data_IF_655803190069
#
_entry.id   IF_655803190069
#
_cell.length_a   1.000
_cell.length_b   1.000
_cell.length_c   1.000
_cell.angle_alpha   90.00
_cell.angle_beta   90.00
_cell.angle_gamma   90.00
#
_symmetry.space_group_name_H-M   'P 1'
#
loop_
_entity.id
_entity.type
_entity.pdbx_description
1 polymer ?
#
# COMPACT_ATOMS: atom_id res chain seq x y z
N UNK A 1 -30.91 -23.99 18.69
CA UNK A 1 -31.77 -22.79 17.83
C UNK A 1 -31.32 -21.82 18.52
N UNK A 2 -30.15 -20.95 18.06
CA UNK A 2 -29.13 -20.22 18.63
C UNK A 2 -29.74 -19.18 17.26
N UNK A 3 -29.97 -18.31 16.98
CA UNK A 3 -30.44 -17.28 16.33
C UNK A 3 -29.30 -16.86 15.90
N UNK A 4 -28.56 -17.12 15.15
CA UNK A 4 -27.91 -16.79 14.20
C UNK A 4 -28.14 -15.14 13.93
N UNK A 5 -27.95 -14.29 14.10
CA UNK A 5 -28.38 -13.07 13.83
C UNK A 5 -28.27 -12.47 11.95
N UNK A 6 -29.11 -12.31 11.22
CA UNK A 6 -28.82 -11.68 9.80
C UNK A 6 -27.59 -10.94 10.05
N UNK A 7 -26.27 -12.08 9.43
CA UNK A 7 -24.99 -11.26 9.27
C UNK A 7 -24.90 -10.45 8.28
N UNK A 8 -24.92 -9.34 8.81
CA UNK A 8 -24.19 -7.83 8.43
C UNK A 8 -22.90 -8.31 7.09
N UNK A 9 -23.51 -8.82 5.82
CA UNK A 9 -22.32 -9.17 5.19
C UNK A 9 -21.03 -8.27 5.22
N UNK A 10 -19.75 -8.52 5.41
CA UNK A 10 -18.96 -7.49 5.15
C UNK A 10 -18.22 -7.35 3.72
N UNK A 11 -18.61 -6.40 2.85
CA UNK A 11 -18.26 -6.11 1.58
C UNK A 11 -17.24 -6.49 0.91
N UNK A 12 -16.53 -6.13 1.41
CA UNK A 12 -14.86 -6.67 0.83
C UNK A 12 -14.60 -8.40 1.40
N UNK A 13 -14.72 -9.17 1.97
CA UNK A 13 -15.15 -10.68 2.36
C UNK A 13 -15.45 -11.07 0.79
N UNK A 14 -17.13 -10.86 0.89
CA UNK A 14 -17.92 -11.07 -0.21
C UNK A 14 -17.09 -10.84 -1.80
N UNK A 15 -16.78 -9.73 -1.91
CA UNK A 15 -15.54 -9.07 -3.31
C UNK A 15 -14.51 -10.18 -3.28
N UNK A 16 -13.87 -10.20 -2.13
CA UNK A 16 -12.76 -11.10 -2.30
C UNK A 16 -12.70 -12.48 -2.66
N UNK A 17 -14.00 -13.20 -2.31
CA UNK A 17 -14.39 -14.31 -2.01
C UNK A 17 -14.99 -14.76 -3.97
N UNK A 18 -15.55 -13.54 -4.40
CA UNK A 18 -16.25 -13.16 -5.74
C UNK A 18 -14.76 -13.92 -7.08
N UNK A 19 -13.75 -12.60 -6.29
CA UNK A 19 -12.23 -12.73 -7.12
C UNK A 19 -11.51 -14.00 -6.95
N UNK A 20 -11.57 -14.65 -5.96
CA UNK A 20 -11.00 -16.00 -5.82
C UNK A 20 -11.73 -17.02 -6.41
N UNK A 21 -13.01 -17.47 -6.49
CA UNK A 21 -13.43 -17.88 -7.62
C UNK A 21 -13.45 -18.24 -9.03
N UNK A 22 -13.63 -16.77 -9.39
CA UNK A 22 -13.03 -16.14 -10.75
C UNK A 22 -11.55 -16.65 -11.12
N UNK A 23 -10.44 -16.59 -10.15
CA UNK A 23 -8.96 -16.69 -10.13
C UNK A 23 -8.48 -18.05 -10.20
N UNK A 24 -9.44 -18.98 -10.00
CA UNK A 24 -9.07 -20.82 -9.42
C UNK A 24 -9.18 -20.90 -10.64
N UNK A 25 -10.09 -20.46 -11.51
CA UNK A 25 -10.19 -21.12 -13.13
C UNK A 25 -9.25 -20.90 -13.69
N UNK A 26 -8.41 -19.43 -13.46
CA UNK A 26 -7.53 -19.22 -14.23
C UNK A 26 -5.93 -19.82 -14.56
N UNK A 27 -5.49 -20.06 -16.09
CA UNK A 27 -3.77 -20.68 -15.72
C UNK A 27 -3.24 -20.14 -14.96
N UNK A 28 -2.77 -18.86 -15.29
CA UNK A 28 -1.83 -17.71 -14.69
C UNK A 28 -1.96 -18.29 -13.08
N UNK A 29 -2.83 -18.66 -12.56
CA UNK A 29 -2.83 -18.92 -10.72
C UNK A 29 -2.84 -20.27 -10.65
N UNK A 30 -2.41 -20.75 -11.19
CA UNK A 30 -2.06 -22.66 -11.04
C UNK A 30 -0.68 -22.65 -10.22
N UNK A 31 -0.54 -22.92 -9.57
CA UNK A 31 0.21 -23.53 -8.39
C UNK A 31 0.91 -22.51 -7.50
N UNK A 32 -0.08 -21.53 -7.71
CA UNK A 32 -0.12 -20.63 -6.51
C UNK A 32 -1.08 -21.30 -5.37
N UNK A 33 -0.89 -21.55 -4.05
CA UNK A 33 -1.87 -21.73 -3.06
C UNK A 33 -2.77 -21.19 -2.67
N UNK A 34 -4.15 -21.90 -2.71
CA UNK A 34 -5.33 -21.06 -1.98
C UNK A 34 -5.34 -20.15 -1.10
N UNK A 35 -4.65 -20.47 -0.39
CA UNK A 35 -4.83 -19.10 0.88
C UNK A 35 -3.90 -17.93 0.25
N UNK A 36 -2.88 -18.33 -0.14
CA UNK A 36 -2.29 -16.80 -0.70
C UNK A 36 -2.94 -16.52 -1.89
N UNK A 37 -3.72 -16.84 -2.85
CA UNK A 37 -4.48 -15.96 -3.70
C UNK A 37 -5.78 -15.70 -2.88
N UNK A 38 -6.09 -16.07 -1.57
CA UNK A 38 -6.94 -16.22 -1.40
C UNK A 38 -6.91 -14.36 -0.40
N UNK A 39 -5.75 -14.15 0.30
CA UNK A 39 -5.01 -13.25 0.64
C UNK A 39 -4.63 -12.23 -0.20
N UNK A 40 -4.38 -12.12 -1.63
CA UNK A 40 -3.94 -11.24 -2.73
C UNK A 40 -5.62 -10.80 -2.66
N UNK A 41 -6.61 -11.52 -3.07
CA UNK A 41 -8.26 -11.18 -3.49
C UNK A 41 -8.86 -10.25 -1.99
N UNK A 42 -8.09 -10.27 -1.43
CA UNK A 42 -8.24 -9.79 -0.13
C UNK A 42 -8.15 -8.16 -0.43
N UNK A 43 -6.70 -8.15 0.02
CA UNK A 43 -5.96 -6.63 -0.66
C UNK A 43 -6.24 -5.83 -1.87
N UNK A 44 -6.42 -6.73 -3.02
CA UNK A 44 -7.23 -6.10 -4.23
C UNK A 44 -8.40 -5.45 -3.93
N UNK A 45 -9.39 -6.27 -2.97
CA UNK A 45 -10.89 -5.61 -3.12
C UNK A 45 -10.82 -4.64 -1.88
N UNK A 46 -9.80 -4.61 -0.95
CA UNK A 46 -9.45 -3.11 0.04
C UNK A 46 -9.04 -1.96 -1.01
N UNK A 47 -7.98 -2.31 -2.15
CA UNK A 47 -7.98 -1.13 -3.04
C UNK A 47 -9.24 -1.01 -4.03
N UNK A 48 -9.72 -1.66 -4.57
CA UNK A 48 -11.24 -1.05 -5.22
C UNK A 48 -12.25 -0.46 -4.46
N UNK A 49 -12.39 -1.10 -2.79
CA UNK A 49 -12.68 -0.26 -2.23
C UNK A 49 -12.54 1.01 -1.65
N UNK A 50 -11.11 1.37 -1.87
CA UNK A 50 -10.87 2.71 -1.47
C UNK A 50 -10.47 2.66 -0.03
N UNK A 51 -10.18 1.59 0.44
CA UNK A 51 -9.76 1.17 2.44
C UNK A 51 -8.21 1.88 1.99
N UNK A 52 -7.53 1.36 0.81
CA UNK A 52 -6.10 1.31 0.60
C UNK A 52 -5.91 1.73 -0.43
N UNK A 53 -5.01 2.93 -0.69
CA UNK A 53 -4.58 3.50 -1.99
C UNK A 53 -3.78 2.40 -2.61
N UNK A 54 -2.67 1.67 -2.75
CA UNK A 54 -2.48 0.76 -3.51
C UNK A 54 -2.05 -0.77 -2.15
N UNK A 55 -1.94 -1.59 -3.15
CA UNK A 55 -0.85 -3.05 -2.87
C UNK A 55 -0.17 -3.42 -3.60
N UNK A 56 1.24 -3.57 -3.27
CA UNK A 56 2.11 -4.66 -3.99
C UNK A 56 2.28 -6.49 -3.75
N UNK A 57 2.45 -6.83 -5.09
CA UNK A 57 2.28 -7.97 -5.20
C UNK A 57 3.33 -8.61 -4.85
N UNK A 58 4.17 -9.16 -3.53
CA UNK A 58 5.16 -10.06 -3.39
C UNK A 58 5.17 -11.48 -2.92
N UNK A 59 3.93 -11.79 -2.55
CA UNK A 59 4.08 -13.32 -1.89
C UNK A 59 4.23 -14.35 -3.21
N UNK A 60 4.03 -14.02 -4.61
CA UNK A 60 4.32 -14.69 -5.33
C UNK A 60 4.36 -14.09 -6.77
N UNK A 61 5.07 -14.34 -7.82
CA UNK A 61 5.05 -14.24 -8.99
C UNK A 61 4.12 -14.76 -9.85
N UNK A 62 3.76 -14.07 -10.94
CA UNK A 62 3.06 -14.15 -12.42
C UNK A 62 3.64 -13.94 -13.63
N UNK A 63 3.73 -15.24 -14.05
CA UNK A 63 4.74 -15.05 -15.96
C UNK A 63 3.08 -13.86 -16.31
N UNK A 64 4.29 -12.91 -17.12
CA UNK A 64 3.95 -11.98 -18.36
C UNK A 64 2.80 -11.15 -17.59
N UNK A 65 2.66 -10.81 -16.15
CA UNK A 65 2.20 -10.19 -15.27
C UNK A 65 1.03 -8.39 -15.70
N UNK A 66 2.02 -7.82 -17.08
CA UNK A 66 0.90 -6.93 -17.13
C UNK A 66 -0.09 -7.33 -18.18
N UNK A 67 0.40 -8.37 -18.82
CA UNK A 67 -1.06 -9.32 -19.69
C UNK A 67 -2.06 -9.58 -18.77
N UNK A 68 -1.46 -10.57 -18.21
CA UNK A 68 -2.70 -10.99 -17.00
C UNK A 68 -3.11 -10.26 -15.90
N UNK A 69 -2.82 -9.13 -15.45
CA UNK A 69 -3.48 -8.32 -14.85
C UNK A 69 -4.12 -7.52 -15.90
N UNK A 70 -3.96 -7.17 -16.77
CA UNK A 70 -4.97 -6.05 -17.74
C UNK A 70 -5.89 -6.66 -18.49
N UNK A 71 -5.94 -8.12 -18.36
CA UNK A 71 -6.82 -9.05 -18.77
C UNK A 71 -8.11 -9.18 -17.62
N UNK A 72 -7.45 -9.81 -16.20
CA UNK A 72 -7.81 -9.72 -15.24
C UNK A 72 -9.02 -8.30 -14.70
N UNK A 73 -8.52 -7.28 -14.85
CA UNK A 73 -8.85 -6.07 -14.33
C UNK A 73 -9.81 -5.69 -15.38
N UNK A 74 -9.65 -6.01 -16.87
CA UNK A 74 -10.42 -5.36 -17.36
C UNK A 74 -12.18 -6.59 -17.71
N UNK A 75 -11.41 -7.63 -16.86
CA UNK A 75 -13.38 -8.60 -16.53
C UNK A 75 -13.45 -7.90 -15.25
N UNK A 76 -13.00 -7.57 -14.70
CA UNK A 76 -13.79 -6.99 -13.13
C UNK A 76 -14.06 -5.46 -13.04
N UNK A 77 -14.23 -4.47 -14.22
CA UNK A 77 -14.06 -3.15 -14.30
C UNK A 77 -15.48 -2.80 -15.05
N UNK A 78 -16.64 -4.18 -14.48
CA UNK A 78 -17.67 -4.32 -14.92
C UNK A 78 -18.39 -4.08 -13.13
N UNK A 79 -17.68 -4.06 -11.93
CA UNK A 79 -18.07 -3.84 -10.97
C UNK A 79 -17.26 -2.56 -10.23
N UNK A 80 -17.35 -3.35 -8.61
CA UNK A 80 -16.72 -2.35 -8.08
C UNK A 80 -14.76 -2.09 -8.12
N UNK A 81 -14.04 -3.10 -9.03
CA UNK A 81 -12.90 -2.34 -9.80
C UNK A 81 -12.35 -1.13 -10.86
N UNK A 82 -13.57 -0.36 -11.04
CA UNK A 82 -13.71 0.54 -11.97
C UNK A 82 -12.18 1.69 -11.51
N UNK A 83 -12.33 1.60 -10.44
CA UNK A 83 -11.07 2.46 -10.34
C UNK A 83 -9.46 1.81 -9.88
N UNK A 84 -9.60 0.53 -10.00
CA UNK A 84 -8.48 0.09 -9.38
C UNK A 84 -7.37 -0.27 -11.12
N UNK A 85 -6.07 0.12 -11.32
CA UNK A 85 -5.22 0.10 -12.21
C UNK A 85 -4.49 -0.66 -11.40
N UNK A 86 -3.89 -1.39 -12.81
CA UNK A 86 -2.26 -2.26 -11.98
C UNK A 86 -1.48 -1.36 -12.78
N UNK A 87 -0.04 -1.17 -12.03
CA UNK A 87 1.19 -0.18 -12.09
C UNK A 87 2.22 -1.31 -12.46
N UNK A 88 2.95 -1.58 -13.10
CA UNK A 88 4.36 -2.43 -13.21
C UNK A 88 5.52 -1.43 -13.64
N UNK A 89 6.15 -1.80 -12.30
CA UNK A 89 7.78 -1.38 -12.66
C UNK A 89 8.53 -2.44 -13.18
N UNK A 90 9.09 -1.93 -14.51
CA UNK A 90 9.94 -3.03 -14.71
C UNK A 90 11.33 -3.60 -14.66
N UNK A 91 12.11 -2.53 -13.74
CA UNK A 91 13.24 -2.66 -13.18
C UNK A 91 13.31 -3.90 -12.23
N UNK A 92 12.52 -3.89 -11.34
CA UNK A 92 12.47 -4.75 -10.10
C UNK A 92 11.35 -5.78 -10.62
N UNK A 93 10.29 -5.87 -11.65
CA UNK A 93 9.35 -6.92 -11.95
C UNK A 93 8.69 -6.75 -11.09
N UNK A 94 8.23 -5.36 -10.27
CA UNK A 94 7.07 -5.71 -9.26
C UNK A 94 5.70 -5.11 -9.66
N UNK A 95 4.24 -5.36 -9.62
CA UNK A 95 3.19 -4.88 -9.73
C UNK A 95 2.48 -4.86 -8.59
N UNK A 96 1.95 -3.39 -8.57
CA UNK A 96 1.36 -2.49 -7.59
C UNK A 96 -0.35 -2.54 -8.44
N UNK A 97 -0.96 -2.51 -7.16
CA UNK A 97 -2.65 -2.48 -7.79
C UNK A 97 -2.89 -1.05 -7.37
N UNK A 98 -3.32 -0.20 -7.97
CA UNK A 98 -3.66 1.63 -7.16
C UNK A 98 -5.31 1.74 -7.17
N UNK A 99 -5.69 2.63 -6.27
CA UNK A 99 -6.75 2.67 -6.12
C UNK A 99 -6.36 4.47 -6.99
N UNK A 100 -7.47 4.38 -8.00
CA UNK A 100 -7.11 6.08 -9.17
C UNK A 100 -6.97 7.21 -8.12
N UNK A 101 -8.88 7.36 -7.86
CA UNK A 101 -8.95 8.20 -7.08
C UNK A 101 -8.58 8.52 -5.87
N UNK A 102 -7.54 7.68 -5.31
CA UNK A 102 -6.60 8.08 -4.08
C UNK A 102 -5.50 8.40 -4.41
N UNK A 103 -5.04 7.46 -5.57
CA UNK A 103 -3.73 8.14 -6.19
C UNK A 103 -3.85 10.05 -6.75
N UNK A 104 -5.02 10.30 -7.28
CA UNK A 104 -5.45 11.64 -7.71
C UNK A 104 -5.23 12.71 -6.27
N UNK A 105 -5.59 12.14 -5.25
CA UNK A 105 -5.27 12.77 -4.09
C UNK A 105 -4.28 12.91 -3.29
N UNK A 106 -3.40 12.22 -3.25
CA UNK A 106 -2.25 11.89 -3.30
C UNK A 106 -1.10 13.15 -3.95
N UNK A 107 -1.41 13.08 -5.39
CA UNK A 107 -1.10 14.11 -6.64
C UNK A 107 -0.79 15.44 -6.02
N UNK A 108 -2.50 15.66 -5.53
CA UNK A 108 -2.93 17.42 -5.40
C UNK A 108 -2.73 17.61 -3.98
N UNK A 109 -2.59 16.71 -2.87
CA UNK A 109 -1.72 17.03 -1.63
C UNK A 109 -0.14 17.76 -1.79
N UNK A 110 0.51 17.12 -2.89
CA UNK A 110 1.46 18.06 -3.09
C UNK A 110 1.68 18.80 -4.03
N UNK A 111 0.80 19.43 -4.73
CA UNK A 111 0.06 20.47 -5.42
C UNK A 111 -0.10 21.66 -4.68
N UNK A 112 -0.77 21.55 -3.49
CA UNK A 112 -1.20 22.45 -2.47
C UNK A 112 -0.27 22.93 -1.88
N UNK A 113 -0.10 24.25 -1.58
CA UNK A 113 0.97 24.46 -0.31
C UNK A 113 0.22 23.82 0.94
N UNK A 114 1.35 23.67 2.23
CA UNK A 114 0.54 22.49 2.75
C UNK A 114 0.48 24.20 4.03
N UNK A 115 -1.31 23.69 4.41
CA UNK A 115 -2.06 25.00 4.70
C UNK A 115 -1.55 24.63 6.51
N UNK A 116 -0.97 23.79 6.83
CA UNK A 116 -0.02 23.99 8.53
C UNK A 116 0.38 22.48 8.26
N UNK A 117 1.61 22.65 9.59
CA UNK A 117 2.56 21.66 10.05
C UNK A 117 2.19 20.28 9.41
N UNK A 118 0.90 19.73 8.87
CA UNK A 118 0.01 18.80 8.84
C UNK A 118 0.98 17.93 7.78
N UNK A 119 1.99 17.79 7.42
CA UNK A 119 2.41 16.90 5.89
C UNK A 119 1.84 15.88 6.54
N UNK A 120 1.48 14.39 6.06
CA UNK A 120 1.50 13.04 5.71
C UNK A 120 2.51 12.59 5.46
N UNK A 121 3.43 12.88 4.54
CA UNK A 121 4.53 12.07 3.93
C UNK A 121 5.70 12.58 4.30
N UNK A 122 7.01 11.59 5.15
CA UNK A 122 8.03 11.98 5.36
C UNK A 122 9.12 10.95 4.99
N UNK A 123 10.10 11.85 4.31
CA UNK A 123 11.32 11.38 3.51
C UNK A 123 12.15 11.09 4.32
N UNK A 124 12.77 9.66 4.44
CA UNK A 124 14.01 9.44 5.41
C UNK A 124 15.35 8.96 4.43
N UNK A 125 16.51 9.91 4.23
CA UNK A 125 17.43 9.65 3.65
C UNK A 125 18.16 8.48 4.58
N UNK A 126 18.35 7.27 3.94
CA UNK A 126 19.65 6.44 4.43
C UNK A 126 20.83 5.96 4.45
N UNK A 127 21.18 7.57 5.53
CA UNK A 127 22.15 7.85 5.51
C UNK A 127 22.85 7.07 6.76
N UNK A 128 23.86 6.98 7.31
CA UNK A 128 24.34 6.63 8.53
C UNK A 128 24.68 7.45 9.56
N UNK A 129 23.93 8.50 10.39
CA UNK A 129 22.84 8.19 11.16
C UNK A 129 21.31 8.10 9.97
N UNK A 130 20.72 7.68 9.81
CA UNK A 130 19.55 8.30 8.68
C UNK A 130 18.96 9.20 9.64
N UNK A 131 18.49 10.11 8.52
CA UNK A 131 17.98 11.51 8.72
C UNK A 131 16.79 11.93 8.07
N UNK A 132 15.67 12.98 8.27
CA UNK A 132 14.92 13.07 7.74
C UNK A 132 15.45 14.65 6.55
N UNK A 133 14.44 14.11 5.61
CA UNK A 133 15.15 14.84 4.44
C UNK A 133 14.02 16.30 4.44
N UNK A 134 14.53 17.09 4.75
CA UNK A 134 13.29 18.73 4.90
C UNK A 134 12.80 18.88 3.25
N UNK A 135 13.36 17.97 1.78
CA UNK A 135 12.51 18.17 0.55
C UNK A 135 12.15 17.09 -0.15
N UNK A 136 11.21 16.58 -0.45
CA UNK A 136 10.73 15.83 -1.48
C UNK A 136 11.83 15.34 -2.45
N UNK A 137 12.48 14.08 -3.04
CA UNK A 137 13.40 13.75 -3.50
C UNK A 137 12.78 14.20 -4.79
N UNK A 138 13.82 15.11 -5.59
CA UNK A 138 13.45 15.99 -6.62
C UNK A 138 12.63 15.10 -7.92
N UNK A 139 13.08 13.70 -8.07
CA UNK A 139 13.00 12.81 -8.71
C UNK A 139 11.53 12.08 -9.11
N UNK A 140 11.15 11.81 -7.35
CA UNK A 140 9.69 11.35 -6.94
C UNK A 140 8.16 11.73 -7.35
N UNK A 141 8.22 12.69 -7.42
CA UNK A 141 7.11 13.32 -7.80
C UNK A 141 6.67 13.85 -9.32
N UNK A 142 8.00 14.41 -9.90
CA UNK A 142 7.57 14.27 -11.57
C UNK A 142 7.46 12.64 -12.05
N UNK A 143 7.88 11.52 -11.19
CA UNK A 143 7.79 9.80 -11.54
C UNK A 143 6.36 9.55 -11.37
N UNK A 144 5.90 10.34 -10.00
CA UNK A 144 4.43 10.21 -9.76
C UNK A 144 3.13 10.45 -10.33
N UNK A 145 3.78 11.95 -11.18
CA UNK A 145 2.57 12.74 -12.02
C UNK A 145 2.82 11.74 -12.91
N UNK A 146 3.76 11.19 -13.54
CA UNK A 146 3.54 10.63 -14.93
C UNK A 146 2.87 9.33 -14.69
N UNK A 147 3.02 8.65 -13.61
CA UNK A 147 2.05 7.60 -13.68
C UNK A 147 0.52 8.11 -13.37
N UNK A 148 0.08 8.96 -12.60
CA UNK A 148 -1.17 9.64 -13.11
C UNK A 148 -1.44 9.85 -13.99
N UNK A 149 -1.20 10.77 -14.69
CA UNK A 149 -1.15 10.92 -16.34
C UNK A 149 -1.27 10.14 -17.07
N UNK A 150 -0.36 8.74 -17.15
CA UNK A 150 -0.19 7.43 -18.18
C UNK A 150 -1.88 7.29 -17.36
N UNK A 151 -2.00 7.22 -16.63
CA UNK A 151 -3.45 6.09 -15.27
C UNK A 151 -4.94 7.23 -15.91
N UNK A 152 -4.68 8.21 -16.28
CA UNK A 152 -5.57 9.37 -16.63
C UNK A 152 -6.00 9.40 -18.11
N UNK A 153 -5.07 9.17 -18.25
CA UNK A 153 -5.11 9.07 -20.27
C UNK A 153 -5.47 8.15 -20.70
N UNK A 154 -5.24 6.77 -20.35
CA UNK A 154 -5.18 5.63 -21.33
C UNK A 154 -6.95 4.83 -20.30
N UNK A 155 -7.41 4.59 -21.57
CA UNK A 155 -8.49 3.50 -21.22
C UNK A 155 -7.90 1.85 -20.62
N UNK A 156 -6.68 1.74 -20.94
CA UNK A 156 -6.68 0.51 -19.99
C UNK A 156 -6.19 0.29 -18.73
N UNK A 157 -6.59 -0.37 -17.80
CA UNK A 157 -6.69 -0.35 -16.34
C UNK A 157 -5.08 -1.20 -16.37
N UNK A 158 -3.63 -0.92 -17.24
CA UNK A 158 -2.73 -1.98 -16.93
C UNK A 158 -1.60 -0.11 -17.25
N UNK A 159 -0.47 0.44 -16.48
CA UNK A 159 0.18 0.96 -17.33
C UNK A 159 1.76 0.29 -16.46
N UNK A 160 2.63 0.21 -17.26
CA UNK A 160 3.75 0.23 -17.21
C UNK A 160 4.91 1.35 -17.36
N UNK A 161 5.72 1.44 -16.30
CA UNK A 161 6.67 2.78 -16.28
C UNK A 161 7.59 2.42 -17.27
N UNK A 162 7.23 3.89 -18.03
CA UNK A 162 8.37 3.10 -19.22
C UNK A 162 10.11 3.38 -19.26
N UNK A 163 10.45 4.07 -18.27
CA UNK A 163 11.61 4.23 -17.88
C UNK A 163 12.58 2.87 -16.57
N UNK A 164 13.70 3.38 -17.07
CA UNK A 164 14.52 2.23 -16.01
C UNK A 164 14.58 3.60 -14.85
N UNK A 165 14.46 3.17 -13.91
CA UNK A 165 14.22 4.00 -12.84
C UNK A 165 15.08 3.38 -11.44
N UNK A 166 16.32 4.09 -11.19
CA UNK A 166 16.84 3.95 -9.81
C UNK A 166 16.28 3.70 -8.39
N UNK A 167 16.96 2.88 -7.43
CA UNK A 167 15.95 2.06 -6.40
C UNK A 167 16.24 3.86 -5.48
N UNK A 168 17.31 4.97 -5.58
CA UNK A 168 16.74 6.43 -4.94
C UNK A 168 15.44 6.63 -5.30
N UNK A 169 14.62 6.44 -6.72
CA UNK A 169 12.99 6.88 -7.39
C UNK A 169 12.04 5.94 -6.83
N UNK A 170 12.59 4.49 -6.76
CA UNK A 170 11.53 3.85 -6.78
C UNK A 170 11.16 3.38 -5.17
N UNK A 171 11.99 3.15 -4.34
CA UNK A 171 11.96 2.59 -3.37
C UNK A 171 10.28 3.89 -2.67
N UNK A 172 10.98 5.43 -2.60
CA UNK A 172 10.23 6.30 -2.35
C UNK A 172 8.37 6.49 -2.95
N UNK A 173 9.00 6.25 -4.51
CA UNK A 173 7.53 6.04 -4.72
C UNK A 173 7.07 4.61 -4.24
N UNK A 174 7.16 3.82 -4.24
CA UNK A 174 6.66 2.36 -3.80
C UNK A 174 6.08 3.07 -2.20
N UNK A 175 6.80 3.54 -1.47
CA UNK A 175 6.09 3.82 -0.11
C UNK A 175 4.93 4.80 -0.51
N UNK A 176 5.05 6.09 -1.21
CA UNK A 176 3.91 6.83 -1.54
C UNK A 176 2.53 6.02 -2.49
N UNK A 177 2.98 5.06 -3.04
CA UNK A 177 1.84 4.55 -3.68
C UNK A 177 1.28 3.46 -2.69
N UNK A 178 1.59 3.11 -1.75
CA UNK A 178 1.41 1.64 -0.90
C UNK A 178 0.85 2.70 0.88
N UNK A 179 1.02 3.95 0.29
CA UNK A 179 0.71 5.19 1.49
C UNK A 179 1.39 5.02 2.73
N UNK A 180 2.30 4.82 2.67
CA UNK A 180 3.59 4.81 3.94
C UNK A 180 3.79 6.17 4.42
N UNK A 181 3.55 6.66 5.47
CA UNK A 181 4.16 8.23 6.40
C UNK A 181 5.21 8.26 6.07
N UNK A 182 6.22 7.29 6.07
CA UNK A 182 7.54 7.19 6.16
C UNK A 182 8.13 6.46 4.72
N UNK A 183 8.51 7.18 3.96
CA UNK A 183 9.39 7.06 2.32
C UNK A 183 10.78 6.89 2.59
N UNK A 184 11.49 5.76 2.38
CA UNK A 184 12.92 5.67 2.61
C UNK A 184 13.79 5.93 1.41
N UNK A 185 14.66 7.01 1.37
CA UNK A 185 15.81 7.35 0.45
C UNK A 185 16.96 6.40 0.35
N UNK A 186 17.33 6.06 -0.88
CA UNK A 186 18.56 5.57 -0.50
C UNK A 186 19.69 6.56 -0.89
N UNK A 187 20.71 6.73 -0.66
CA UNK A 187 22.03 7.63 -0.77
C UNK A 187 22.43 7.53 -2.14
N UNK A 188 22.47 6.54 -2.81
CA UNK A 188 23.00 6.16 -4.07
C UNK A 188 21.95 5.02 -4.46
N UNK A 189 22.30 4.75 -5.74
CA UNK A 189 21.99 3.62 -6.73
C UNK A 189 21.92 2.67 -6.51
N UNK A 190 23.46 2.44 -6.01
CA UNK A 190 24.12 0.79 -5.95
C UNK A 190 23.96 0.70 -4.04
N UNK A 191 23.21 1.28 -3.58
CA UNK A 191 22.82 1.07 -1.99
C UNK A 191 21.94 -0.52 -2.01
N UNK A 192 22.67 -1.31 -1.54
CA UNK A 192 21.94 -2.62 -1.27
C UNK A 192 21.86 -2.58 0.49
N UNK A 193 22.41 -2.13 1.18
CA UNK A 193 22.69 -2.61 3.01
C UNK A 193 21.61 -1.43 3.55
N UNK A 194 20.37 -0.89 3.66
CA UNK A 194 19.90 -0.83 4.69
C UNK A 194 19.57 -0.55 6.23
N UNK A 195 19.54 -0.16 6.84
CA UNK A 195 19.43 0.54 8.39
C UNK A 195 19.87 -0.80 8.96
N UNK A 196 21.10 -1.42 8.75
CA UNK A 196 21.81 -2.32 9.60
C UNK A 196 22.10 -2.25 11.18
N UNK A 197 21.44 -2.92 11.81
CA UNK A 197 21.42 -2.97 13.28
C UNK A 197 20.32 -1.64 14.33
N UNK A 198 19.27 -0.64 13.11
CA UNK A 198 18.90 0.44 13.43
C UNK A 198 17.77 -0.17 14.22
N UNK A 199 17.27 0.42 15.27
CA UNK A 199 16.18 0.35 15.67
C UNK A 199 14.71 1.20 15.22
N UNK A 200 13.86 0.16 15.18
CA UNK A 200 12.65 0.71 14.36
C UNK A 200 11.44 0.78 15.33
N UNK A 201 10.34 1.30 14.86
CA UNK A 201 9.59 1.13 15.20
C UNK A 201 8.58 1.22 13.90
N UNK A 202 7.83 0.32 14.46
CA UNK A 202 7.20 -0.64 13.13
C UNK A 202 5.72 -0.35 13.64
N UNK A 203 5.02 -0.10 12.39
CA UNK A 203 3.54 0.06 13.18
C UNK A 203 2.80 -0.73 12.17
N UNK A 204 1.76 -1.58 12.30
CA UNK A 204 0.72 -2.42 11.39
C UNK A 204 -0.61 -1.67 12.13
N UNK A 205 -1.30 -1.65 10.87
CA UNK A 205 -2.57 -1.29 10.94
C UNK A 205 -3.35 -2.29 10.57
N UNK A 206 -4.67 -2.72 11.32
CA UNK A 206 -5.01 -3.77 10.85
C UNK A 206 -6.62 -3.43 10.98
N UNK A 207 -7.57 -4.14 10.14
CA UNK A 207 -8.59 -4.32 10.28
C UNK A 207 -9.50 -5.53 10.57
N UNK A 208 -10.76 -5.71 11.66
CA UNK A 208 -11.23 -6.88 11.72
C UNK A 208 -12.52 -6.72 12.29
N UNK A 209 -13.28 -7.79 12.55
CA UNK A 209 -15.05 -7.25 13.41
C UNK A 209 -14.42 -8.15 14.80
N UNK A 210 -14.41 -7.52 15.90
CA UNK A 210 -14.36 -7.73 17.13
C UNK A 210 -15.08 -9.14 17.39
N UNK A 211 -14.60 -10.09 17.91
CA UNK A 211 -15.30 -11.62 18.16
C UNK A 211 -15.71 -12.53 16.97
N UNK A 212 -15.39 -12.24 15.94
CA UNK A 212 -15.59 -13.09 14.87
C UNK A 212 -14.42 -14.27 14.54
N UNK A 213 -13.96 -14.12 15.71
CA UNK A 213 -12.69 -15.40 15.78
C UNK A 213 -11.42 -15.74 14.31
N UNK A 214 -11.38 -15.07 13.11
CA UNK A 214 -10.80 -15.08 12.44
C UNK A 214 -9.86 -13.99 12.83
N UNK A 215 -8.85 -13.91 12.05
CA UNK A 215 -7.70 -12.76 12.53
C UNK A 215 -7.87 -11.67 11.59
N UNK A 216 -7.67 -10.44 12.38
CA UNK A 216 -7.72 -9.20 11.66
C UNK A 216 -6.86 -9.09 10.38
N UNK A 217 -7.20 -8.75 9.10
CA UNK A 217 -6.77 -8.47 7.90
C UNK A 217 -5.76 -7.35 8.38
N UNK A 218 -4.29 -7.05 7.37
CA UNK A 218 -3.03 -6.17 7.83
C UNK A 218 -3.60 -5.42 6.32
N UNK A 219 -4.12 -3.86 6.33
CA UNK A 219 -4.22 -2.98 5.43
C UNK A 219 -2.62 -2.24 5.43
N UNK A 220 -2.32 -1.64 6.99
CA UNK A 220 -0.96 -1.43 6.29
C UNK A 220 0.26 -1.94 7.51
N UNK A 221 1.45 -1.90 6.80
CA UNK A 221 2.84 -2.31 7.43
C UNK A 221 4.02 -1.74 7.36
N UNK A 222 4.35 -1.14 8.00
CA UNK A 222 5.66 0.14 7.77
C UNK A 222 6.47 0.60 9.02
N UNK A 223 7.49 0.84 8.94
CA UNK A 223 8.57 1.18 9.74
C UNK A 223 9.10 2.68 9.84
N UNK A 224 9.36 3.22 10.96
CA UNK A 224 9.90 4.19 10.78
C UNK A 224 11.30 3.77 11.85
N UNK A 225 12.38 5.07 11.52
CA UNK A 225 13.57 4.25 12.86
C UNK A 225 13.52 5.34 13.67
N UNK A 226 13.72 4.79 15.21
CA UNK A 226 13.37 5.45 16.54
C UNK A 226 13.85 6.76 16.83
N UNK A 227 14.71 7.01 15.74
CA UNK A 227 15.54 8.16 16.72
C UNK A 227 14.83 9.41 15.88
N UNK A 228 14.46 8.97 14.98
CA UNK A 228 13.71 10.13 14.15
C UNK A 228 12.20 10.71 14.43
N UNK A 229 11.71 9.27 15.03
CA UNK A 229 10.19 9.37 16.12
C UNK A 229 10.78 10.01 17.46
N UNK A 230 11.76 10.11 17.87
CA UNK A 230 12.55 10.66 18.72
C UNK A 230 12.87 12.05 19.11
N UNK A 231 13.16 12.76 17.08
CA UNK A 231 13.46 13.84 17.50
C UNK A 231 12.49 14.97 16.23
N UNK A 232 11.65 14.34 16.16
CA UNK A 232 10.69 14.63 15.24
C UNK A 232 9.13 14.74 15.78
N UNK A 233 8.54 14.82 16.59
CA UNK A 233 7.08 15.21 17.18
C UNK A 233 6.15 14.31 16.85
N UNK A 234 5.79 14.68 15.98
CA UNK A 234 5.30 14.32 14.43
C UNK A 234 4.98 12.96 14.39
N UNK A 235 6.30 12.49 14.17
CA UNK A 235 6.62 11.04 13.92
C UNK A 235 6.85 10.20 14.93
N UNK A 236 6.48 11.05 16.32
CA UNK A 236 6.44 9.85 17.82
C UNK A 236 5.40 8.52 17.60
N UNK A 237 5.59 7.61 18.24
CA UNK A 237 4.77 6.23 18.33
C UNK A 237 3.38 7.04 18.66
N UNK A 238 3.06 7.84 19.81
CA UNK A 238 1.58 8.79 19.96
C UNK A 238 0.96 9.20 18.72
N UNK A 239 1.95 10.15 18.47
CA UNK A 239 1.14 10.92 17.04
C UNK A 239 1.31 9.98 15.75
N UNK A 240 2.14 8.87 15.14
CA UNK A 240 2.20 8.01 14.06
C UNK A 240 0.39 7.08 14.40
N UNK A 241 0.34 6.87 15.30
CA UNK A 241 -0.85 5.85 15.72
C UNK A 241 -2.22 7.05 15.29
N UNK A 242 -1.92 8.19 16.53
CA UNK A 242 -3.63 9.12 15.87
C UNK A 242 -3.55 9.54 14.83
N UNK A 243 -2.48 9.52 13.96
CA UNK A 243 -2.37 9.85 12.55
C UNK A 243 -3.10 9.03 11.08
N UNK A 244 -2.46 7.76 11.70
CA UNK A 244 -3.30 6.57 11.10
C UNK A 244 -4.40 6.25 11.84
N UNK A 245 -4.81 5.87 12.88
CA UNK A 245 -6.37 6.61 13.36
C UNK A 245 -7.39 7.43 12.30
N UNK A 246 -6.66 8.92 12.19
CA UNK A 246 -7.43 9.63 11.74
C UNK A 246 -7.64 9.23 9.92
N UNK A 247 -6.58 8.81 9.27
CA UNK A 247 -6.40 8.71 7.90
C UNK A 247 -7.17 7.61 7.07
N UNK A 248 -7.12 6.33 8.34
CA UNK A 248 -7.98 5.25 7.83
C UNK A 248 -9.43 4.66 8.53
N UNK A 249 -9.90 5.46 9.96
CA UNK A 249 -10.70 4.70 10.15
C UNK A 249 -12.06 5.68 9.01
N UNK A 250 -11.94 6.80 8.70
CA UNK A 250 -13.06 7.01 7.81
C UNK A 250 -13.44 6.28 6.45
N UNK A 251 -12.12 5.32 5.85
CA UNK A 251 -12.62 4.80 4.99
C UNK A 251 -12.78 3.42 5.51
N UNK A 252 -12.51 2.81 6.39
CA UNK A 252 -12.84 1.50 7.29
C UNK A 252 -14.18 1.18 7.54
N UNK A 253 -15.13 2.47 7.69
CA UNK A 253 -16.67 2.48 7.74
C UNK A 253 -17.03 2.17 6.36
N UNK A 254 -16.62 2.11 5.10
CA UNK A 254 -16.92 1.54 3.97
C UNK A 254 -17.47 0.10 3.86
N UNK A 255 -16.68 -0.84 5.13
CA UNK A 255 -16.72 -2.30 5.22
C UNK A 255 -18.07 -2.61 5.50
N UNK A 256 -18.52 -1.55 6.28
CA UNK A 256 -20.12 -2.09 7.03
C UNK A 256 -19.52 -1.82 9.07
N UNK A 257 -21.06 -1.57 9.70
CA UNK A 257 -20.57 -1.54 10.90
C UNK A 257 -20.03 -2.72 11.23
N UNK A 258 -19.51 -2.43 12.60
CA UNK A 258 -18.91 -3.66 13.43
C UNK A 258 -17.26 -3.75 13.07
N UNK A 259 -16.59 -3.49 11.49
CA UNK A 259 -15.28 -3.21 11.54
C UNK A 259 -14.66 -2.37 12.43
N UNK A 260 -13.77 -2.44 13.19
CA UNK A 260 -12.24 -1.65 13.74
C UNK A 260 -11.14 -1.84 13.48
N UNK A 261 -10.72 -0.48 13.03
CA UNK A 261 -9.18 -0.48 12.64
C UNK A 261 -8.63 -0.19 14.11
N UNK A 262 -7.38 -1.42 14.05
CA UNK A 262 -6.65 -1.10 15.11
C UNK A 262 -5.08 -0.95 14.32
N UNK A 263 -4.39 -0.21 15.26
CA UNK A 263 -3.07 0.16 15.00
C UNK A 263 -2.11 -0.35 16.40
N UNK A 264 -1.35 -0.80 16.21
CA UNK A 264 -0.29 -1.74 17.00
C UNK A 264 1.26 -1.18 16.68
N UNK A 265 1.96 -1.12 17.43
CA UNK A 265 3.07 -0.33 17.47
C UNK A 265 4.32 -1.19 18.40
N UNK A 266 5.58 -1.63 17.87
CA UNK A 266 6.17 -2.36 18.56
C UNK A 266 8.03 -1.85 18.14
N UNK A 267 8.70 -1.89 18.85
CA UNK A 267 10.14 -2.06 17.88
C UNK A 267 11.19 -3.34 17.97
N UNK A 268 11.53 -3.03 16.52
CA UNK A 268 12.04 -4.53 16.16
C UNK A 268 13.82 -3.78 15.85
N UNK A 269 14.76 -4.49 15.70
CA UNK A 269 16.04 -3.87 15.15
C UNK A 269 16.86 -5.56 14.11
N UNK A 270 16.67 -5.28 12.69
CA UNK A 270 17.02 -6.51 11.98
C UNK A 270 18.75 -6.06 11.63
N UNK A 271 19.66 -7.03 11.37
CA UNK A 271 20.66 -7.42 10.52
C UNK A 271 20.64 -6.34 9.59
N UNK A 272 19.08 -6.59 8.93
CA UNK A 272 19.31 -5.73 7.02
C UNK A 272 17.56 -5.42 7.11
N UNK A 273 17.20 -4.46 6.58
CA UNK A 273 15.77 -4.37 6.26
C UNK A 273 15.61 -4.28 4.70
N UNK A 274 14.92 -5.10 4.26
CA UNK A 274 14.42 -5.21 2.75
C UNK A 274 13.46 -3.99 2.57
N UNK A 275 13.81 -3.21 1.79
CA UNK A 275 13.19 -1.83 0.54
C UNK A 275 13.28 -2.23 -0.60
#
# INVERSE_FOLDING_TARGET
MTDYASGVRTPYIDLARRLFEDLREDPAFRGISAKKTYLFCLDIALVALGVRLGFLLDEFTIPNAVDVFLQLLTRLRQNEFLFVIHVYEPSSAQSFFVHVGLLERVVLDFDEEPVDEEEYYHFVLLSNPPVLSPVIPGAVLPLLRSIFEAVTQTPEPSVTIRQEHTQQEIIPLAALLLEYPVAYVPISPEQSIFLPGVQLDVYTCMVGMPGDGDAPHPLLKFSCPTLIGTQHLQLSPPAMRLRLEQRFEPRTLILGAGHVLTVTHHIETHDRVGL
#
